data_IF_615825519020
#
_entry.id   IF_615825519020
#
_cell.length_a   1.000
_cell.length_b   1.000
_cell.length_c   1.000
_cell.angle_alpha   90.00
_cell.angle_beta   90.00
_cell.angle_gamma   90.00
#
_symmetry.space_group_name_H-M   'P 1'
#
loop_
_entity.id
_entity.type
_entity.pdbx_description
1 polymer ?
#
# COMPACT_ATOMS: atom_id res chain seq x y z
N UNK A 1 -54.44 26.16 8.15
CA UNK A 1 -53.74 25.47 7.89
C UNK A 1 -53.14 24.91 7.55
N UNK A 2 -52.06 24.80 8.61
CA UNK A 2 -50.08 25.13 8.35
C UNK A 2 -49.66 23.75 7.57
N UNK A 3 -49.47 23.52 6.44
CA UNK A 3 -48.91 22.42 5.93
C UNK A 3 -47.12 22.42 6.00
N UNK A 4 -46.53 22.01 7.29
CA UNK A 4 -45.21 21.83 7.32
C UNK A 4 -44.45 21.06 5.92
N UNK A 5 -43.62 22.25 5.72
CA UNK A 5 -42.79 21.43 4.21
C UNK A 5 -41.82 20.95 4.92
N UNK A 6 -41.64 19.41 4.72
CA UNK A 6 -40.88 18.45 5.61
C UNK A 6 -39.62 18.49 4.87
N UNK A 7 -38.68 19.33 4.65
CA UNK A 7 -37.13 19.18 4.01
C UNK A 7 -36.59 17.81 4.85
N UNK A 8 -36.86 16.64 4.40
CA UNK A 8 -36.24 15.67 4.75
C UNK A 8 -35.00 15.48 3.88
N UNK A 9 -34.02 16.36 3.98
CA UNK A 9 -32.92 16.42 3.88
C UNK A 9 -32.11 14.84 3.92
N UNK A 10 -32.05 14.21 2.68
CA UNK A 10 -31.55 13.56 2.74
C UNK A 10 -30.10 13.12 3.65
N UNK A 11 -30.00 11.91 4.82
CA UNK A 11 -29.07 11.88 4.85
C UNK A 11 -27.98 11.65 4.06
N UNK A 12 -26.90 12.86 4.87
CA UNK A 12 -25.86 13.14 3.37
C UNK A 12 -24.93 11.70 3.81
N UNK A 13 -24.95 11.16 2.54
CA UNK A 13 -24.27 10.11 2.28
C UNK A 13 -22.98 10.10 3.39
N UNK A 14 -22.76 8.75 3.89
CA UNK A 14 -21.66 8.50 4.96
C UNK A 14 -20.93 7.60 4.25
N UNK A 15 -21.02 7.36 2.63
CA UNK A 15 -20.51 6.23 2.25
C UNK A 15 -19.74 6.38 1.16
N UNK A 16 -19.13 7.58 1.12
CA UNK A 16 -17.78 7.89 0.06
C UNK A 16 -17.07 7.89 0.75
N UNK A 17 -15.70 7.38 0.49
CA UNK A 17 -14.60 6.88 1.11
C UNK A 17 -13.80 6.88 -0.24
N UNK A 18 -12.93 8.69 0.06
CA UNK A 18 -12.11 8.84 -0.76
C UNK A 18 -10.27 8.21 -0.75
N UNK A 19 -9.82 8.69 -1.45
CA UNK A 19 -8.14 7.95 -0.86
C UNK A 19 -7.45 9.49 -0.24
N UNK A 20 -7.99 11.04 0.05
CA UNK A 20 -7.86 12.20 0.71
C UNK A 20 -8.22 11.92 1.67
N UNK A 21 -8.88 10.83 2.28
CA UNK A 21 -9.52 10.88 3.25
C UNK A 21 -8.51 9.91 4.61
N UNK A 22 -7.78 9.53 4.14
CA UNK A 22 -6.27 9.14 4.78
C UNK A 22 -5.17 9.08 4.91
N UNK A 23 -4.32 8.74 5.71
CA UNK A 23 -2.76 9.08 4.97
C UNK A 23 -2.09 8.14 4.00
N UNK A 24 -1.51 8.80 3.08
CA UNK A 24 -1.33 8.20 1.81
C UNK A 24 0.45 8.64 2.37
N UNK A 25 0.91 7.46 1.24
CA UNK A 25 2.40 7.85 0.85
C UNK A 25 2.25 7.48 -0.75
N UNK A 26 3.87 7.47 -0.84
CA UNK A 26 3.93 7.76 -2.46
C UNK A 26 4.82 6.58 -2.63
N UNK A 27 4.29 5.21 -3.25
CA UNK A 27 5.24 3.77 -2.94
C UNK A 27 5.30 3.21 -4.67
N UNK A 28 5.96 2.93 -5.06
CA UNK A 28 6.33 1.94 -6.06
C UNK A 28 7.03 0.46 -5.79
N UNK A 29 6.65 -0.73 -6.47
CA UNK A 29 7.99 -1.85 -6.37
C UNK A 29 9.17 -1.74 -7.11
N UNK A 30 10.02 -2.37 -6.31
CA UNK A 30 11.21 -2.45 -6.85
C UNK A 30 12.00 -3.62 -6.48
N UNK A 31 12.50 -4.00 -7.30
CA UNK A 31 13.82 -4.83 -7.79
C UNK A 31 15.01 -4.25 -7.63
N UNK A 32 15.90 -4.61 -6.68
CA UNK A 32 17.33 -4.24 -6.49
C UNK A 32 18.18 -5.63 -6.90
N UNK A 33 18.85 -5.30 -7.61
CA UNK A 33 19.62 -7.13 -8.13
C UNK A 33 21.07 -6.16 -7.42
N UNK A 34 22.30 -7.62 -6.85
CA UNK A 34 22.89 -7.92 -6.26
C UNK A 34 23.57 -8.78 -6.56
N UNK A 35 25.49 -8.46 -6.14
CA UNK A 35 26.37 -9.61 -6.37
C UNK A 35 26.17 -9.51 -4.57
N UNK A 36 26.58 -11.09 -4.46
CA UNK A 36 26.64 -11.44 -2.86
C UNK A 36 27.44 -12.65 -3.11
N UNK A 37 28.50 -12.93 -1.91
CA UNK A 37 29.15 -14.20 -1.77
C UNK A 37 28.57 -15.33 -1.38
N UNK A 38 28.71 -16.60 -2.10
CA UNK A 38 27.92 -17.55 -1.39
C UNK A 38 29.02 -18.59 -0.44
N UNK A 39 28.47 -19.44 -0.06
CA UNK A 39 29.39 -20.46 0.96
C UNK A 39 30.68 -20.36 0.98
N UNK A 40 31.10 -21.01 -0.47
CA UNK A 40 32.46 -20.94 -0.83
C UNK A 40 33.38 -20.13 -1.62
N UNK A 41 32.60 -18.50 -0.81
CA UNK A 41 33.69 -17.38 -1.04
C UNK A 41 33.72 -16.70 -2.92
N UNK A 42 32.86 -17.83 -4.14
CA UNK A 42 32.47 -17.08 -5.19
C UNK A 42 31.62 -15.98 -5.19
N UNK A 43 31.17 -14.34 -5.83
CA UNK A 43 30.32 -14.12 -5.53
C UNK A 43 29.71 -14.82 -6.87
N UNK A 44 28.02 -14.65 -6.18
CA UNK A 44 26.67 -14.93 -7.65
C UNK A 44 26.05 -14.00 -7.81
N UNK A 45 25.97 -13.86 -8.97
CA UNK A 45 25.45 -12.51 -9.64
C UNK A 45 23.83 -13.63 -9.73
N UNK A 46 22.95 -12.77 -9.96
CA UNK A 46 21.43 -12.88 -9.98
C UNK A 46 20.70 -12.71 -8.89
N UNK A 47 21.30 -12.23 -7.61
CA UNK A 47 20.54 -12.20 -6.37
C UNK A 47 19.69 -10.70 -6.69
N UNK A 48 18.21 -11.19 -5.96
CA UNK A 48 17.16 -10.15 -6.20
C UNK A 48 16.75 -9.80 -4.48
N UNK A 49 16.21 -8.36 -4.38
CA UNK A 49 15.65 -7.98 -3.40
C UNK A 49 14.58 -6.96 -4.05
N UNK A 50 13.43 -7.72 -3.64
CA UNK A 50 11.93 -6.70 -3.72
C UNK A 50 11.55 -5.89 -2.42
N UNK A 51 11.06 -4.72 -2.94
CA UNK A 51 10.52 -4.25 -1.65
C UNK A 51 9.92 -3.14 -2.01
N UNK A 52 8.73 -2.37 -1.29
CA UNK A 52 8.22 -1.04 -1.88
C UNK A 52 8.92 0.17 -1.21
N UNK A 53 8.90 0.71 -2.01
CA UNK A 53 10.45 2.21 -1.92
C UNK A 53 9.32 3.26 -2.75
N UNK A 54 9.69 4.66 -2.61
CA UNK A 54 9.67 5.93 -2.97
C UNK A 54 10.24 6.08 -4.35
N UNK A 55 11.56 5.53 -4.90
CA UNK A 55 11.96 5.72 -5.32
C UNK A 55 13.29 4.64 -5.42
N UNK A 56 14.35 4.45 -6.39
CA UNK A 56 15.01 3.56 -6.55
C UNK A 56 16.38 3.76 -5.55
N UNK A 57 16.77 5.14 -4.99
CA UNK A 57 17.41 5.27 -4.21
C UNK A 57 17.07 4.96 -2.66
N UNK A 58 15.54 4.94 -2.22
CA UNK A 58 15.27 4.50 -1.08
C UNK A 58 15.28 2.64 -1.19
N UNK A 59 15.02 2.58 -2.45
CA UNK A 59 14.65 0.94 -2.52
C UNK A 59 16.14 0.54 -2.25
N UNK A 60 16.98 0.89 -2.49
CA UNK A 60 18.36 0.67 -2.55
C UNK A 60 19.49 0.62 -1.01
N UNK A 61 18.65 2.07 -0.55
CA UNK A 61 19.23 2.21 1.20
C UNK A 61 18.15 1.18 1.90
N UNK A 62 16.91 1.11 1.66
CA UNK A 62 16.13 -0.07 2.38
C UNK A 62 16.82 -1.29 1.98
N UNK A 63 17.40 -2.01 0.89
CA UNK A 63 18.30 -2.79 0.56
C UNK A 63 19.14 -3.22 1.72
N UNK A 64 19.90 -1.97 1.74
CA UNK A 64 21.33 -1.47 2.54
C UNK A 64 21.08 -1.42 4.41
N UNK A 65 19.90 -1.40 4.60
CA UNK A 65 19.63 -1.38 5.59
C UNK A 65 19.23 -2.79 6.40
N UNK A 66 18.63 -3.46 5.00
CA UNK A 66 18.27 -5.05 5.75
C UNK A 66 19.36 -5.73 5.58
N UNK A 67 20.76 -5.60 4.68
CA UNK A 67 21.64 -6.51 4.67
C UNK A 67 22.55 -6.16 5.14
N UNK A 68 22.38 -5.29 6.43
CA UNK A 68 23.40 -4.63 7.21
C UNK A 68 24.31 -5.60 7.90
N UNK A 69 25.69 -5.35 7.69
CA UNK A 69 26.69 -6.03 7.99
C UNK A 69 27.37 -7.56 7.63
N UNK A 70 26.49 -7.55 5.89
CA UNK A 70 26.91 -7.99 4.95
C UNK A 70 28.15 -7.50 3.57
N UNK A 71 28.62 -7.72 3.01
CA UNK A 71 29.31 -7.91 1.76
C UNK A 71 28.79 -7.95 0.72
N UNK A 72 28.07 -7.14 -0.54
CA UNK A 72 27.41 -6.84 -1.59
C UNK A 72 27.40 -5.93 -2.40
N UNK A 73 27.18 -5.91 -3.60
CA UNK A 73 27.47 -4.56 -4.40
C UNK A 73 26.37 -4.88 -5.44
N UNK A 74 25.93 -3.84 -5.52
CA UNK A 74 24.19 -3.30 -6.03
C UNK A 74 24.63 -3.15 -7.49
N UNK A 75 24.15 -3.98 -8.34
CA UNK A 75 24.61 -3.10 -10.11
C UNK A 75 23.11 -3.06 -10.44
N UNK A 76 21.82 -3.22 -10.02
CA UNK A 76 21.07 -2.25 -10.32
C UNK A 76 19.60 -2.10 -9.82
N UNK A 77 18.94 -0.95 -9.63
CA UNK A 77 17.52 -1.06 -9.30
C UNK A 77 16.66 -0.65 -10.05
N UNK A 78 15.68 -1.61 -10.28
CA UNK A 78 14.53 -1.38 -11.24
C UNK A 78 13.31 -1.27 -10.64
N UNK A 79 12.21 -0.14 -11.15
CA UNK A 79 10.56 -0.50 -11.23
C UNK A 79 10.21 -1.45 -11.18
N UNK A 80 9.18 -2.08 -10.84
CA UNK A 80 8.73 -2.85 -11.61
C UNK A 80 6.90 -2.29 -11.29
N UNK A 81 6.57 -1.76 -10.45
CA UNK A 81 5.52 -1.04 -10.28
C UNK A 81 5.22 0.30 -9.94
N UNK A 82 4.82 1.04 -10.73
CA UNK A 82 5.19 2.84 -10.58
C UNK A 82 4.80 3.38 -9.42
N UNK A 83 5.81 4.06 -8.96
CA UNK A 83 5.21 5.05 -7.65
C UNK A 83 3.80 6.03 -7.60
N UNK A 84 3.44 5.40 -6.90
CA UNK A 84 2.08 6.09 -7.15
C UNK A 84 1.47 6.15 -5.39
N UNK A 85 0.24 7.02 -5.59
CA UNK A 85 0.02 7.52 -4.19
C UNK A 85 -0.80 6.44 -4.04
N UNK A 86 -0.90 5.78 -2.37
CA UNK A 86 -1.59 4.89 -1.84
C UNK A 86 -1.60 5.07 -0.62
N UNK A 87 -3.06 3.91 0.11
CA UNK A 87 -3.12 4.55 1.41
C UNK A 87 -2.40 3.25 1.86
N UNK A 88 -1.82 3.19 3.12
CA UNK A 88 -1.08 2.08 3.44
C UNK A 88 -1.53 1.60 5.16
N UNK A 89 -1.98 0.86 5.18
CA UNK A 89 -3.07 -0.27 5.61
C UNK A 89 -1.96 -0.30 7.33
N UNK A 90 -2.08 -0.55 8.38
CA UNK A 90 -1.81 -0.78 9.41
C UNK A 90 -0.38 -2.22 9.55
N UNK A 91 -1.13 -2.91 8.64
CA UNK A 91 -0.43 -4.42 8.38
C UNK A 91 0.67 -3.91 7.16
N UNK A 92 0.77 -3.11 6.64
CA UNK A 92 1.74 -2.29 5.66
C UNK A 92 1.19 -2.69 3.81
N UNK A 93 -0.42 -3.01 3.82
CA UNK A 93 -0.76 -3.45 2.32
C UNK A 93 -0.63 -2.03 1.70
N UNK A 94 -0.99 -2.05 0.77
CA UNK A 94 -1.25 -1.11 -0.25
C UNK A 94 -2.14 -0.98 -1.03
N UNK A 95 -2.80 0.45 -0.40
CA UNK A 95 -5.02 0.56 -1.34
C UNK A 95 -4.99 1.77 -2.21
N UNK A 96 -5.48 0.95 -3.16
CA UNK A 96 -6.08 2.18 -3.85
C UNK A 96 -7.49 2.50 -4.10
N UNK A 97 -8.20 3.56 -4.09
CA UNK A 97 -9.43 3.65 -4.86
C UNK A 97 -9.77 3.03 -5.86
N UNK A 98 -11.06 2.10 -6.17
CA UNK A 98 -11.64 1.80 -7.33
C UNK A 98 -12.79 2.48 -7.68
N UNK A 99 -13.27 2.64 -6.50
CA UNK A 99 -14.38 3.75 -6.35
C UNK A 99 -15.05 4.15 -4.96
N UNK A 100 -16.09 5.23 -4.78
CA UNK A 100 -15.79 5.40 -3.46
C UNK A 100 -16.00 4.43 -2.47
N UNK A 101 -16.26 3.28 -2.17
CA UNK A 101 -16.17 2.28 -1.53
C UNK A 101 -15.09 1.05 -1.58
N UNK A 102 -14.80 0.57 -3.16
CA UNK A 102 -14.42 -0.35 -3.10
C UNK A 102 -13.32 0.04 -3.65
N UNK A 103 -11.95 -0.78 -3.15
CA UNK A 103 -10.80 -0.52 -3.20
C UNK A 103 -9.57 -1.31 -3.44
N UNK A 104 -8.91 -1.67 -4.26
CA UNK A 104 -7.89 -2.63 -4.65
C UNK A 104 -6.54 -3.00 -3.45
N UNK A 105 -6.08 -4.03 -2.94
CA UNK A 105 -5.29 -4.36 -2.71
C UNK A 105 -4.33 -4.80 -3.58
N UNK A 106 -3.46 -3.63 -4.09
CA UNK A 106 -1.71 -3.64 -4.81
C UNK A 106 -1.13 -5.20 -4.60
N UNK A 107 -0.67 -5.24 -3.18
CA UNK A 107 -0.27 -6.50 -2.96
C UNK A 107 -0.16 -7.70 -3.46
N UNK A 108 -2.03 -8.14 -3.33
CA UNK A 108 -2.65 -9.32 -3.39
C UNK A 108 -3.82 -9.05 -4.49
N UNK A 109 -3.91 -8.35 -4.73
CA UNK A 109 -4.90 -7.95 -6.31
C UNK A 109 -6.37 -7.81 -5.56
N UNK A 110 -6.79 -8.35 -4.28
CA UNK A 110 -8.00 -8.62 -3.90
C UNK A 110 -8.95 -7.29 -3.73
N UNK A 111 -10.04 -7.09 -4.01
CA UNK A 111 -10.54 -5.87 -3.44
C UNK A 111 -11.45 -6.37 -2.75
N UNK A 112 -11.32 -4.58 -2.04
CA UNK A 112 -12.09 -4.82 -0.24
C UNK A 112 -13.19 -3.65 0.15
N UNK A 113 -13.84 -4.14 0.76
CA UNK A 113 -14.58 -3.04 0.78
C UNK A 113 -14.17 -1.94 2.08
N UNK A 114 -13.86 -0.44 1.76
CA UNK A 114 -12.88 -0.03 3.20
C UNK A 114 -14.29 1.36 3.26
N UNK A 115 -14.34 1.74 4.42
CA UNK A 115 -15.50 2.21 5.78
C UNK A 115 -14.68 3.69 5.85
N UNK A 116 -15.29 4.75 5.91
CA UNK A 116 -14.91 6.14 6.38
C UNK A 116 -14.17 6.32 7.90
N UNK A 117 -14.00 5.25 9.03
CA UNK A 117 -13.10 5.32 9.70
C UNK A 117 -11.90 4.01 9.41
N UNK A 118 -11.75 4.17 8.62
CA UNK A 118 -10.44 3.33 7.87
C UNK A 118 -10.45 1.75 8.03
N UNK A 119 -11.87 0.83 8.47
CA UNK A 119 -11.52 -0.06 8.80
C UNK A 119 -11.99 -1.40 7.04
N UNK A 120 -11.40 -2.56 6.79
CA UNK A 120 -11.31 -2.99 5.87
C UNK A 120 -12.10 -4.25 6.31
N UNK A 121 -13.09 -4.17 5.01
CA UNK A 121 -13.82 -5.62 4.61
C UNK A 121 -13.81 -6.48 3.76
N UNK A 122 -13.78 -7.84 3.61
CA UNK A 122 -13.74 -8.30 2.14
C UNK A 122 -15.29 -8.14 1.24
N UNK A 123 -15.13 -9.00 0.50
CA UNK A 123 -15.97 -8.90 -0.88
C UNK A 123 -17.09 -9.56 -0.07
N UNK A 124 -17.59 -10.50 0.76
CA UNK A 124 -19.23 -10.32 1.46
C UNK A 124 -19.39 -9.76 3.13
N UNK A 125 -18.35 -8.78 2.99
CA UNK A 125 -18.62 -7.51 4.25
C UNK A 125 -17.69 -8.21 5.40
N UNK A 126 -17.17 -8.75 5.73
CA UNK A 126 -16.75 -9.48 6.72
C UNK A 126 -15.01 -8.83 7.24
N UNK A 127 -15.31 -8.28 8.49
CA UNK A 127 -14.12 -7.12 8.60
C UNK A 127 -12.54 -8.41 8.85
N UNK A 128 -11.87 -7.81 7.69
CA UNK A 128 -10.66 -8.47 7.29
C UNK A 128 -9.61 -8.37 8.05
N UNK A 129 -9.33 -9.18 9.21
CA UNK A 129 -7.96 -9.01 10.22
C UNK A 129 -6.73 -8.99 9.11
N UNK A 130 -6.89 -9.59 8.15
CA UNK A 130 -5.35 -9.45 7.46
C UNK A 130 -4.75 -8.17 7.37
N UNK A 131 -5.54 -7.33 6.47
CA UNK A 131 -5.44 -5.98 5.68
C UNK A 131 -5.40 -4.99 7.19
N UNK A 132 -6.04 -5.12 8.06
CA UNK A 132 -5.91 -4.06 8.95
C UNK A 132 -6.76 -3.31 9.17
N UNK A 133 -6.26 -1.84 8.71
CA UNK A 133 -7.19 -0.72 8.91
C UNK A 133 -6.23 0.22 8.32
N UNK A 134 -7.14 1.38 7.79
CA UNK A 134 -6.59 2.58 7.24
C UNK A 134 -6.52 3.57 7.95
N UNK A 135 -5.33 4.54 8.26
CA UNK A 135 -5.17 6.12 9.02
C UNK A 135 -5.99 7.03 8.59
N UNK A 136 -7.17 7.31 8.79
CA UNK A 136 -8.13 9.03 8.52
C UNK A 136 -7.29 9.72 9.16
N UNK A 137 -7.28 10.88 8.19
CA UNK A 137 -6.75 12.06 8.53
C UNK A 137 -7.30 13.49 9.49
N UNK A 138 -8.92 12.98 9.92
CA UNK A 138 -9.93 13.64 10.74
C UNK A 138 -8.91 14.42 11.91
#
# INVERSE_FOLDING_TARGET
MNTQNVNTAAPKSSERCDLNDFETCRLGRFVVRFYAPSSDGVMQGNCNYICHASSEWDAAFRFGQHCKNVHYDIYSVTEKEPVQVVALSSTHYRFVPLSSRYWRCLDTECVVFVTADGAIYDEIMQPSKRYGTLAPIF
#
